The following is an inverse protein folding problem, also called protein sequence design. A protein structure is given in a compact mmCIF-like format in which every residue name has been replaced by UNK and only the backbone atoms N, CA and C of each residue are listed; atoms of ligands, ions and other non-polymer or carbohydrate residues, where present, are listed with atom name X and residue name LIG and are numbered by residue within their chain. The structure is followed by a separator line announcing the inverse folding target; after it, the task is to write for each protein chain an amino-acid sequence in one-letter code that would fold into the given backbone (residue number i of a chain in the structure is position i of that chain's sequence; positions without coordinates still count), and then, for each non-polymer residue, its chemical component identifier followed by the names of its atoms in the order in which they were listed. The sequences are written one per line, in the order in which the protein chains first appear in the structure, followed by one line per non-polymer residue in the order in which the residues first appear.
data_IF_860656450741
#
_entry.id   IF_860656450741
#
_cell.length_a   1.000
_cell.length_b   1.000
_cell.length_c   1.000
_cell.angle_alpha   90.00
_cell.angle_beta   90.00
_cell.angle_gamma   90.00
#
_symmetry.space_group_name_H-M   'P 1'
#
loop_
_entity.id
_entity.type
_entity.pdbx_description
1 polymer ?
#
# COMPACT_ATOMS: atom_id res chain seq x y z
N UNK A 1 -13.82 0.16 -16.94
CA UNK A 1 -13.19 -0.21 -15.62
C UNK A 1 -13.43 -1.49 -15.11
N UNK A 2 -13.06 -2.84 -15.65
CA UNK A 2 -13.15 -3.65 -14.40
C UNK A 2 -13.28 -3.52 -12.85
N UNK A 3 -14.34 -3.53 -12.40
CA UNK A 3 -14.45 -3.41 -10.60
C UNK A 3 -14.08 -5.05 -10.27
N UNK A 4 -13.13 -5.00 -9.37
CA UNK A 4 -12.40 -6.25 -9.15
C UNK A 4 -13.16 -6.48 -7.41
N UNK A 5 -13.56 -7.23 -7.39
CA UNK A 5 -13.99 -7.96 -6.01
C UNK A 5 -13.39 -8.02 -4.85
N UNK A 6 -13.86 -8.63 -3.67
CA UNK A 6 -13.29 -8.99 -2.99
C UNK A 6 -12.29 -9.94 -2.57
N UNK A 7 -12.92 -11.29 -3.63
CA UNK A 7 -12.55 -12.20 -4.29
C UNK A 7 -11.09 -12.72 -3.86
N UNK A 8 -10.24 -11.70 -4.49
CA UNK A 8 -8.60 -11.32 -4.94
C UNK A 8 -7.68 -10.74 -3.52
N UNK A 9 -8.64 -9.82 -2.53
CA UNK A 9 -7.82 -9.35 -1.45
C UNK A 9 -8.12 -9.94 -0.13
N UNK A 10 -6.77 -9.81 0.17
CA UNK A 10 -6.40 -10.43 1.72
C UNK A 10 -6.74 -10.04 2.76
N UNK A 11 -8.03 -10.02 2.94
CA UNK A 11 -8.44 -8.58 3.85
C UNK A 11 -8.15 -9.67 5.51
N UNK A 12 -8.07 -8.59 6.04
CA UNK A 12 -8.17 -8.31 7.76
C UNK A 12 -9.26 -8.43 7.95
N UNK A 13 -10.13 -9.31 9.24
CA UNK A 13 -10.93 -9.18 9.96
C UNK A 13 -11.17 -7.93 10.53
N UNK A 14 -10.34 -7.40 10.60
CA UNK A 14 -10.22 -6.01 11.72
C UNK A 14 -9.88 -4.39 10.90
N UNK A 15 -10.07 -3.59 11.15
CA UNK A 15 -9.17 -2.06 10.86
C UNK A 15 -8.42 -1.63 11.74
N UNK A 16 -7.88 -2.45 12.64
CA UNK A 16 -6.83 -2.48 13.61
C UNK A 16 -5.47 -2.09 12.73
N UNK A 17 -4.70 -0.98 13.13
CA UNK A 17 -2.96 -1.45 12.75
C UNK A 17 -2.25 -1.98 13.20
N UNK A 18 -1.30 -2.29 11.96
CA UNK A 18 -0.10 -3.48 12.69
C UNK A 18 0.58 -1.89 12.71
N UNK A 19 1.71 -1.48 13.79
CA UNK A 19 2.26 -1.00 14.69
C UNK A 19 3.64 -1.46 14.65
N UNK A 20 4.19 -2.56 14.47
CA UNK A 20 5.32 -2.75 14.81
C UNK A 20 6.09 -3.47 13.77
N UNK A 21 6.91 -2.52 13.00
CA UNK A 21 7.57 -2.47 11.73
C UNK A 21 8.56 -3.45 11.29
N UNK A 22 8.75 -4.68 12.28
CA UNK A 22 9.57 -5.95 12.99
C UNK A 22 8.55 -7.07 12.59
N UNK A 23 7.31 -7.03 12.46
CA UNK A 23 6.18 -7.95 12.72
C UNK A 23 6.20 -8.11 11.18
N UNK A 24 5.86 -9.67 11.08
CA UNK A 24 4.88 -10.46 10.06
C UNK A 24 4.43 -10.06 8.96
N UNK A 25 3.20 -9.35 10.04
CA UNK A 25 2.07 -8.87 9.60
C UNK A 25 2.26 -7.46 9.06
N UNK A 26 3.72 -6.99 8.75
CA UNK A 26 3.75 -5.85 7.75
C UNK A 26 3.90 -6.22 6.62
N UNK A 27 3.78 -7.25 5.87
CA UNK A 27 3.72 -7.62 5.07
C UNK A 27 2.38 -7.48 4.29
N UNK A 28 1.30 -8.18 4.41
CA UNK A 28 0.19 -8.20 4.00
C UNK A 28 -1.21 -7.94 4.91
N UNK A 29 -1.12 -7.49 6.00
CA UNK A 29 -1.79 -7.36 7.30
C UNK A 29 -1.92 -8.68 8.25
N UNK A 30 -2.36 -9.08 9.43
CA UNK A 30 -2.88 -9.94 10.35
C UNK A 30 -3.88 -10.75 9.30
N UNK A 31 -3.66 -11.96 9.32
CA UNK A 31 -4.04 -13.33 8.37
C UNK A 31 -3.99 -12.90 6.91
N UNK A 32 -3.39 -11.70 6.37
CA UNK A 32 -2.97 -11.83 5.30
C UNK A 32 -1.57 -12.40 4.89
N UNK A 33 -1.25 -13.39 5.14
CA UNK A 33 -0.48 -15.00 5.01
C UNK A 33 -1.11 -15.60 4.36
N UNK A 34 -2.32 -15.70 4.19
CA UNK A 34 -3.28 -17.09 3.29
C UNK A 34 -3.78 -16.39 2.51
N UNK A 35 -3.56 -16.96 0.95
CA UNK A 35 -4.48 -16.47 -0.23
C UNK A 35 -5.51 -16.74 -0.29
N UNK A 36 -6.43 -16.10 -1.67
CA UNK A 36 -7.64 -16.48 -1.58
C UNK A 36 -7.61 -16.98 -2.59
N UNK A 37 -8.46 -17.71 -3.60
CA UNK A 37 -9.17 -18.13 -4.38
C UNK A 37 -8.99 -17.31 -5.95
N UNK A 38 -9.21 -16.17 -5.60
CA UNK A 38 -9.59 -14.98 -6.70
C UNK A 38 -8.06 -14.74 -7.06
N UNK A 39 -8.00 -14.61 -8.59
CA UNK A 39 -6.81 -13.58 -9.40
C UNK A 39 -6.87 -12.60 -10.37
N UNK A 40 -6.64 -11.75 -9.73
CA UNK A 40 -7.16 -10.04 -10.79
C UNK A 40 -6.25 -10.50 -12.33
N UNK A 41 -6.83 -10.42 -13.27
CA UNK A 41 -6.14 -10.45 -14.77
C UNK A 41 -5.47 -8.90 -14.71
N UNK A 42 -4.34 -8.44 -15.33
CA UNK A 42 -4.29 -7.40 -15.52
C UNK A 42 -3.03 -7.12 -16.21
N UNK A 43 -3.20 -6.30 -17.37
CA UNK A 43 -2.22 -6.36 -18.47
C UNK A 43 -1.26 -5.03 -17.92
N UNK A 44 0.01 -5.63 -18.21
CA UNK A 44 1.31 -4.55 -18.29
C UNK A 44 0.51 -3.45 -18.76
N UNK A 45 1.41 -2.00 -18.20
CA UNK A 45 1.04 -0.96 -18.65
C UNK A 45 -0.50 0.03 -18.56
N UNK A 46 -1.61 -1.28 -17.82
CA UNK A 46 -2.71 -0.86 -17.30
C UNK A 46 -2.63 -0.06 -16.27
N UNK A 47 -3.58 0.93 -16.29
CA UNK A 47 -4.30 1.39 -14.42
C UNK A 47 -5.21 0.45 -13.72
N UNK A 48 -4.66 0.37 -12.41
CA UNK A 48 -5.14 -0.25 -11.61
C UNK A 48 -5.76 1.14 -10.50
N UNK A 49 -6.87 0.55 -9.74
CA UNK A 49 -7.21 1.06 -8.90
C UNK A 49 -7.50 0.49 -7.54
N UNK A 50 -6.50 0.54 -6.38
CA UNK A 50 -6.62 -0.06 -5.22
C UNK A 50 -7.69 0.74 -4.83
N UNK A 51 -8.29 0.17 -3.35
CA UNK A 51 -9.58 0.63 -3.26
C UNK A 51 -9.55 0.26 -1.60
N UNK A 52 -9.48 1.24 -0.68
CA UNK A 52 -9.58 1.17 0.78
C UNK A 52 -10.51 2.01 1.44
N UNK A 53 -11.12 1.45 2.43
CA UNK A 53 -12.17 1.74 3.14
C UNK A 53 -11.79 1.62 4.77
N UNK A 54 -12.43 2.61 5.59
CA UNK A 54 -12.70 2.53 7.24
C UNK A 54 -13.30 1.17 7.87
N UNK A 55 -14.30 0.95 7.11
CA UNK A 55 -15.43 -0.01 7.12
C UNK A 55 -15.70 -1.14 6.27
N UNK A 56 -15.55 -2.47 6.77
CA UNK A 56 -16.43 -3.48 6.38
C UNK A 56 -17.46 -3.49 5.76
N UNK A 57 -17.59 -3.53 3.75
CA UNK A 57 -18.56 -3.50 3.08
C UNK A 57 -19.00 -1.92 2.75
N UNK A 58 -18.49 -1.02 3.17
CA UNK A 58 -18.88 0.22 3.32
C UNK A 58 -18.29 0.93 2.47
N UNK A 59 -18.70 1.38 1.05
CA UNK A 59 -18.05 1.87 -0.35
C UNK A 59 -18.35 3.35 -0.30
N UNK A 60 -19.23 3.95 0.47
CA UNK A 60 -20.24 4.53 -0.09
C UNK A 60 -18.50 6.34 0.09
N UNK A 61 -18.81 6.96 -1.47
CA UNK A 61 -17.76 8.16 -1.34
C UNK A 61 -17.92 9.48 -0.35
N UNK A 62 -19.38 9.36 -0.01
CA UNK A 62 -19.19 10.21 1.04
C UNK A 62 -18.82 9.62 2.83
N UNK A 63 -18.26 8.47 3.11
CA UNK A 63 -17.73 7.86 4.02
C UNK A 63 -16.32 8.19 4.00
N UNK A 64 -15.54 8.53 4.85
CA UNK A 64 -13.84 8.50 4.24
C UNK A 64 -13.50 6.35 4.48
N UNK A 65 -12.41 6.93 3.68
CA UNK A 65 -11.34 5.80 3.45
C UNK A 65 -10.74 5.68 4.52
N UNK A 66 -10.50 6.45 5.31
CA UNK A 66 -9.53 6.60 6.63
C UNK A 66 -9.72 8.19 7.21
N UNK A 67 -10.31 7.85 8.53
CA UNK A 67 -10.96 8.79 9.07
C UNK A 67 -9.91 9.25 10.38
N UNK A 68 -10.67 10.16 11.22
CA UNK A 68 -9.83 10.87 12.58
C UNK A 68 -8.36 11.20 12.03
N UNK A 69 -8.54 12.07 11.25
CA UNK A 69 -7.24 13.17 11.01
C UNK A 69 -5.85 11.98 11.35
N UNK A 70 -5.96 10.75 10.56
CA UNK A 70 -5.02 9.74 9.64
C UNK A 70 -4.84 10.59 8.61
N UNK A 71 -3.32 11.45 8.80
CA UNK A 71 -3.01 12.01 7.82
C UNK A 71 -1.51 11.33 7.86
N UNK A 72 -0.82 11.12 6.36
CA UNK A 72 -0.05 10.27 6.13
C UNK A 72 0.10 9.68 4.59
N UNK A 73 1.34 9.03 3.94
CA UNK A 73 1.53 8.49 2.55
C UNK A 73 0.19 7.30 2.42
N UNK A 74 0.04 7.63 0.71
CA UNK A 74 -0.28 5.81 0.56
C UNK A 74 0.37 6.02 -0.48
N UNK A 75 0.80 4.33 -0.37
CA UNK A 75 1.88 3.67 -1.42
C UNK A 75 1.91 2.24 -1.80
N UNK A 76 2.06 2.21 -3.09
CA UNK A 76 1.68 0.72 -3.51
C UNK A 76 2.61 0.41 -4.13
N UNK A 77 3.27 -1.25 -3.96
CA UNK A 77 4.08 -2.21 -3.86
C UNK A 77 3.90 -3.48 -5.30
N UNK A 78 4.53 -3.83 -5.79
CA UNK A 78 4.32 -5.40 -6.00
C UNK A 78 5.30 -6.13 -5.74
N UNK A 79 5.09 -7.73 -5.53
CA UNK A 79 6.07 -8.48 -5.37
C UNK A 79 6.15 -10.03 -6.54
N UNK A 80 6.87 -10.02 -7.21
CA UNK A 80 6.75 -11.18 -8.25
C UNK A 80 6.80 -12.42 -7.50
N UNK A 81 5.87 -13.51 -7.46
CA UNK A 81 5.40 -14.62 -6.94
C UNK A 81 5.68 -16.10 -7.99
N UNK A 82 5.88 -17.19 -7.32
CA UNK A 82 5.42 -18.33 -8.23
C UNK A 82 3.97 -18.75 -8.23
N UNK A 83 2.71 -18.44 -7.88
CA UNK A 83 1.81 -18.86 -6.99
C UNK A 83 1.01 -17.62 -6.03
N UNK A 84 0.53 -16.70 -6.48
CA UNK A 84 -0.34 -15.33 -6.30
C UNK A 84 -1.33 -16.10 -5.38
N UNK A 85 -1.97 -16.81 -5.35
CA UNK A 85 -2.53 -17.98 -4.50
C UNK A 85 -1.74 -18.33 -3.37
N UNK A 86 -0.57 -19.02 -3.13
CA UNK A 86 -0.06 -19.03 -2.18
C UNK A 86 1.22 -18.40 -1.40
N UNK A 87 1.14 -17.31 -2.14
CA UNK A 87 2.15 -16.40 -1.28
C UNK A 87 1.79 -15.96 0.09
N UNK A 88 2.87 -15.67 0.39
CA UNK A 88 2.54 -15.37 2.39
C UNK A 88 3.15 -14.01 2.44
N UNK A 89 4.17 -13.36 1.13
CA UNK A 89 4.67 -11.70 0.81
C UNK A 89 5.76 -11.71 1.57
N UNK A 90 6.41 -12.59 1.87
CA UNK A 90 7.55 -13.05 2.29
C UNK A 90 9.02 -12.75 1.16
N UNK A 91 8.37 -12.52 -0.12
CA UNK A 91 9.01 -12.14 -1.66
C UNK A 91 9.38 -10.57 -1.21
N UNK A 92 10.35 -10.13 -2.18
CA UNK A 92 10.64 -9.07 -2.76
C UNK A 92 9.62 -7.96 -2.64
N UNK A 93 9.84 -6.81 -2.53
CA UNK A 93 8.61 -5.99 -3.12
C UNK A 93 9.77 -4.74 -4.03
N UNK A 94 8.62 -4.53 -4.66
CA UNK A 94 9.42 -2.75 -5.07
C UNK A 94 8.16 -2.00 -5.45
N UNK A 95 8.54 -1.11 -5.15
CA UNK A 95 7.12 0.08 -5.21
C UNK A 95 7.10 0.84 -6.30
N UNK A 96 5.69 1.25 -6.57
CA UNK A 96 5.03 1.56 -8.65
C UNK A 96 4.47 2.41 -7.97
N UNK A 97 4.21 3.07 -7.14
CA UNK A 97 3.27 4.14 -6.50
C UNK A 97 3.28 4.83 -5.37
N UNK A 98 3.17 6.41 -5.14
CA UNK A 98 3.29 6.91 -3.90
C UNK A 98 2.95 8.01 -3.85
N UNK A 99 2.16 8.75 -2.76
CA UNK A 99 1.71 9.83 -2.52
C UNK A 99 2.01 10.37 -1.12
N UNK A 100 3.06 11.25 -0.83
CA UNK A 100 2.99 11.29 0.57
C UNK A 100 2.75 12.55 0.99
N UNK A 101 3.27 13.72 0.96
CA UNK A 101 2.55 15.64 1.28
C UNK A 101 3.09 16.38 0.67
N UNK A 102 2.02 17.09 0.07
CA UNK A 102 2.05 18.55 -0.95
C UNK A 102 2.17 19.86 0.03
N UNK A 103 2.92 20.51 0.31
CA UNK A 103 3.15 21.58 1.58
C UNK A 103 2.03 22.71 0.88
N UNK A 104 1.53 22.78 -0.39
CA UNK A 104 1.45 24.25 -1.32
C UNK A 104 -0.31 24.16 -0.54
N UNK A 105 -1.19 22.74 -0.52
CA UNK A 105 -2.38 23.19 0.04
C UNK A 105 -2.57 21.71 1.29
N UNK A 106 -1.25 21.58 1.61
CA UNK A 106 -1.18 20.65 3.11
C UNK A 106 -1.78 19.51 2.84
N UNK A 107 -1.81 18.87 1.75
CA UNK A 107 -2.39 17.80 1.79
C UNK A 107 -1.73 16.19 1.74
N UNK A 108 -2.39 14.95 2.22
CA UNK A 108 -1.34 13.78 1.91
C UNK A 108 -2.14 12.99 0.91
N UNK A 109 -1.35 11.47 1.45
CA UNK A 109 -1.71 10.76 0.70
C UNK A 109 -2.91 10.22 0.66
N UNK A 110 -3.35 10.40 2.46
CA UNK A 110 -4.74 9.84 2.50
C UNK A 110 -5.73 10.78 2.34
N UNK A 111 -5.91 11.93 2.04
CA UNK A 111 -6.78 12.88 1.98
C UNK A 111 -6.91 12.74 0.36
N UNK A 112 -5.88 12.65 -0.25
CA UNK A 112 -6.17 11.94 -1.36
C UNK A 112 -7.13 10.72 -2.13
N UNK A 113 -6.88 9.77 -1.41
CA UNK A 113 -7.52 8.47 -1.13
C UNK A 113 -9.43 9.17 -0.16
N UNK A 114 -9.33 9.69 0.09
CA UNK A 114 -10.35 10.30 0.88
C UNK A 114 -11.36 11.35 -0.17
N UNK A 115 -10.76 11.79 -0.61
CA UNK A 115 -11.27 12.56 -2.20
C UNK A 115 -11.75 11.42 -3.22
N UNK A 116 -10.89 11.00 -3.81
CA UNK A 116 -10.64 9.88 -4.66
C UNK A 116 -11.85 8.66 -4.20
N UNK A 117 -13.21 8.37 -3.18
CA UNK A 117 -13.77 7.43 -2.81
C UNK A 117 -13.34 6.44 -2.59
N UNK A 118 -11.99 6.27 -1.69
CA UNK A 118 -11.24 5.49 -1.29
C UNK A 118 -10.67 4.80 -2.13
N UNK A 119 -9.95 5.41 -3.53
CA UNK A 119 -9.48 4.92 -4.85
C UNK A 119 -7.54 5.93 -4.96
N UNK A 120 -6.91 4.61 -4.87
CA UNK A 120 -5.76 5.17 -5.43
C UNK A 120 -5.11 4.72 -6.48
N UNK A 121 -4.94 5.50 -7.88
CA UNK A 121 -5.09 4.72 -9.07
C UNK A 121 -3.56 4.65 -9.54
N UNK A 122 -2.60 3.70 -10.24
CA UNK A 122 -1.48 3.48 -10.57
C UNK A 122 -1.36 2.75 -11.57
N UNK A 123 -0.29 2.88 -12.39
CA UNK A 123 -0.23 2.11 -13.43
C UNK A 123 0.73 1.18 -13.17
N UNK A 124 0.52 -0.05 -13.41
CA UNK A 124 1.13 -1.60 -13.58
C UNK A 124 2.67 -1.15 -14.64
N UNK A 125 3.72 -0.97 -14.55
CA UNK A 125 5.01 -0.91 -15.21
C UNK A 125 4.70 -2.10 -16.60
N UNK A 126 5.10 -1.19 -17.46
CA UNK A 126 4.64 -1.67 -18.69
C UNK A 126 5.85 -3.07 -19.19
N UNK A 127 7.12 -2.43 -18.66
CA UNK A 127 8.36 -3.76 -19.42
C UNK A 127 8.53 -5.06 -18.14
N UNK A 128 7.21 -5.18 -17.12
CA UNK A 128 7.47 -6.38 -16.39
C UNK A 128 7.28 -7.44 -16.96
N UNK A 129 8.20 -8.80 -16.01
CA UNK A 129 7.52 -9.81 -16.58
C UNK A 129 6.55 -10.48 -16.16
N UNK A 130 5.60 -11.07 -16.95
CA UNK A 130 4.75 -11.67 -17.23
C UNK A 130 4.07 -12.65 -15.73
N UNK A 131 3.29 -12.95 -15.12
CA UNK A 131 2.92 -13.98 -14.32
C UNK A 131 2.17 -13.59 -13.13
N UNK A 132 2.59 -14.40 -11.76
CA UNK A 132 1.66 -13.90 -11.09
C UNK A 132 2.29 -12.60 -9.91
N UNK A 133 1.54 -12.09 -9.14
CA UNK A 133 2.25 -11.14 -8.42
C UNK A 133 1.13 -10.66 -7.41
N UNK A 134 1.90 -10.48 -5.95
CA UNK A 134 1.35 -9.71 -4.76
C UNK A 134 1.30 -8.22 -5.05
N UNK A 135 0.40 -7.68 -5.12
CA UNK A 135 0.15 -5.81 -5.13
C UNK A 135 -0.02 -5.65 -3.90
N UNK A 136 0.99 -4.74 -3.05
CA UNK A 136 0.72 -4.70 -1.78
C UNK A 136 0.06 -3.03 -1.97
N UNK A 137 -1.26 -2.40 -1.25
CA UNK A 137 -1.29 -0.97 -1.18
C UNK A 137 -0.67 -0.86 0.26
N UNK A 138 -0.78 0.33 0.97
CA UNK A 138 -0.54 0.65 2.15
C UNK A 138 -1.34 2.06 2.66
N UNK A 139 -1.49 2.23 3.35
CA UNK A 139 -1.81 3.85 4.45
C UNK A 139 -1.09 3.99 5.31
N UNK A 140 0.14 4.95 5.79
CA UNK A 140 0.65 4.84 7.02
C UNK A 140 -0.12 6.28 7.64
N UNK A 141 -0.57 5.92 9.16
CA UNK A 141 -1.75 7.18 9.83
C UNK A 141 -0.39 7.58 10.69
N UNK A 142 0.02 9.03 10.96
CA UNK A 142 0.98 9.61 11.56
C UNK A 142 0.88 10.67 12.55
N UNK A 143 -0.89 10.59 12.96
CA UNK A 143 -1.15 11.54 14.01
C UNK A 143 -0.71 10.98 14.79
N UNK A 144 -0.34 10.15 15.75
CA UNK A 144 0.64 9.61 16.95
C UNK A 144 1.87 9.34 16.40
N UNK A 145 2.20 9.38 15.26
CA UNK A 145 3.94 9.44 14.87
C UNK A 145 5.23 10.04 15.88
N UNK A 146 5.12 11.37 16.47
CA UNK A 146 5.83 11.56 16.97
C UNK A 146 6.18 10.94 18.49
N UNK A 147 5.51 9.97 18.88
CA UNK A 147 6.20 8.70 19.87
C UNK A 147 6.77 7.52 19.18
N UNK A 148 7.71 6.97 19.54
CA UNK A 148 8.05 5.59 19.15
C UNK A 148 7.06 4.86 18.95
N UNK A 149 7.14 3.89 17.70
CA UNK A 149 5.95 3.03 17.75
C UNK A 149 4.59 3.75 17.81
N UNK A 150 4.45 4.62 17.14
CA UNK A 150 3.15 5.62 17.42
C UNK A 150 2.56 5.57 15.75
N UNK A 151 3.57 4.90 14.74
CA UNK A 151 3.17 5.37 13.12
C UNK A 151 1.84 4.23 13.20
N UNK A 152 0.82 4.27 12.71
CA UNK A 152 -0.24 3.03 12.66
C UNK A 152 0.02 2.57 11.09
N UNK A 153 0.00 1.35 10.85
CA UNK A 153 0.29 1.03 9.01
C UNK A 153 -0.94 0.26 8.63
N UNK A 154 -1.40 0.64 7.49
CA UNK A 154 -2.61 0.12 7.44
C UNK A 154 -2.65 -0.55 5.95
N UNK A 155 -2.26 -1.84 5.40
CA UNK A 155 -1.80 -2.78 4.41
C UNK A 155 -2.95 -3.36 4.03
N UNK A 156 -2.94 -4.03 2.82
CA UNK A 156 -3.98 -5.06 2.48
C UNK A 156 -3.00 -5.34 0.89
N UNK A 157 -2.52 -6.93 0.49
CA UNK A 157 -2.13 -7.86 -0.59
C UNK A 157 -3.35 -8.11 -1.48
N UNK A 158 -3.72 -7.92 -2.92
CA UNK A 158 -4.12 -8.17 -3.73
C UNK A 158 -3.23 -9.50 -4.61
N UNK A 159 -3.88 -10.18 -4.88
CA UNK A 159 -3.57 -11.15 -5.83
C UNK A 159 -4.02 -11.04 -7.32
N UNK A 160 -2.48 -10.87 -8.43
CA UNK A 160 -2.89 -10.07 -9.74
C UNK A 160 -2.06 -11.51 -10.56
N UNK A 161 -2.31 -11.66 -11.65
CA UNK A 161 -1.33 -11.80 -12.76
C UNK A 161 -1.40 -10.91 -13.81
N UNK A 162 0.00 -10.95 -13.77
CA UNK A 162 0.34 -9.71 -14.90
C UNK A 162 0.70 -10.64 -16.02
N UNK A 163 -0.34 -9.92 -16.83
CA UNK A 163 -0.30 -10.28 -18.52
C UNK A 163 0.29 -9.17 -19.69
N UNK A 164 1.20 -9.76 -20.63
CA UNK A 164 1.82 -8.79 -21.39
C UNK A 164 3.58 -8.40 -20.81
N UNK A 165 3.83 -7.46 -21.41
CA UNK A 165 5.14 -6.85 -20.33
C UNK A 165 6.00 -7.10 -21.40
N UNK A 166 7.37 -7.22 -20.74
CA UNK A 166 8.71 -7.32 -21.07
C UNK A 166 9.15 -8.29 -19.90
N UNK A 167 10.91 -7.87 -19.81
CA UNK A 167 11.74 -8.51 -19.27
C UNK A 167 11.97 -8.01 -18.14
N UNK A 168 11.66 -6.86 -17.45
CA UNK A 168 12.00 -6.08 -16.30
C UNK A 168 11.73 -6.57 -14.82
N UNK A 169 12.54 -6.98 -14.47
CA UNK A 169 12.79 -7.58 -12.54
C UNK A 169 13.01 -6.51 -11.72
N UNK A 170 12.68 -5.65 -11.42
CA UNK A 170 13.12 -4.57 -10.63
C UNK A 170 13.58 -5.11 -8.95
N UNK A 171 14.69 -4.60 -8.68
CA UNK A 171 15.08 -4.54 -7.34
C UNK A 171 13.98 -4.57 -6.29
N UNK A 172 13.89 -5.17 -5.44
CA UNK A 172 13.09 -4.89 -4.38
C UNK A 172 13.61 -5.04 -2.95
N UNK A 173 12.78 -4.77 -2.20
CA UNK A 173 13.20 -5.09 -0.57
C UNK A 173 11.83 -5.65 -0.01
N UNK A 174 12.06 -6.15 1.49
CA UNK A 174 11.26 -7.14 2.09
C UNK A 174 10.45 -6.68 2.98
N UNK A 175 9.23 -6.64 3.72
CA UNK A 175 8.85 -6.51 4.80
C UNK A 175 8.45 -7.85 5.29
N UNK A 176 9.06 -7.60 7.12
CA UNK A 176 9.91 -6.80 7.35
C UNK A 176 11.24 -6.60 7.02
N UNK A 177 11.94 -5.13 7.48
CA UNK A 177 13.21 -4.67 6.81
C UNK A 177 13.29 -3.84 6.55
N UNK A 178 12.47 -3.56 5.16
CA UNK A 178 12.28 -1.96 4.48
C UNK A 178 12.09 -0.42 5.29
N UNK A 179 10.95 -1.10 6.93
CA UNK A 179 10.88 0.14 7.39
C UNK A 179 12.10 -0.23 8.82
N UNK A 180 12.43 0.79 9.29
CA UNK A 180 12.97 0.87 10.45
C UNK A 180 12.27 2.10 11.53
N UNK A 181 11.98 1.86 12.53
CA UNK A 181 11.24 2.76 13.66
C UNK A 181 12.09 4.13 13.77
N UNK A 182 13.24 4.44 13.10
CA UNK A 182 13.42 5.64 13.13
C UNK A 182 13.25 6.57 11.92
N UNK A 183 12.90 5.33 10.69
CA UNK A 183 12.76 6.54 9.68
C UNK A 183 11.91 7.99 9.69
N UNK A 184 12.57 8.81 9.34
CA UNK A 184 12.24 10.18 9.24
C UNK A 184 10.48 10.58 8.78
N UNK A 185 9.88 9.02 7.99
CA UNK A 185 8.54 9.15 7.77
C UNK A 185 7.77 8.36 8.84
N UNK A 186 8.58 7.90 9.56
CA UNK A 186 7.87 7.04 10.13
C UNK A 186 7.72 7.54 11.80
N UNK A 187 8.84 7.72 12.89
CA UNK A 187 8.89 8.73 13.71
C UNK A 187 9.11 10.34 13.16
N UNK A 188 7.97 10.70 13.69
CA UNK A 188 7.58 12.32 12.55
C UNK A 188 6.76 13.07 13.32
N UNK A 189 6.87 14.23 13.66
CA UNK A 189 5.88 15.05 14.19
C UNK A 189 5.23 15.97 13.39
N UNK A 190 3.93 15.27 12.71
CA UNK A 190 3.57 16.22 11.52
C UNK A 190 2.58 17.48 12.22
N UNK A 191 2.35 17.53 13.61
CA UNK A 191 1.51 19.04 14.18
C UNK A 191 2.44 20.11 14.03
N UNK A 192 3.81 19.94 14.40
CA UNK A 192 4.62 21.37 14.59
C UNK A 192 4.30 22.79 13.60
N UNK A 193 4.78 23.38 13.88
CA UNK A 193 4.08 24.63 12.90
C UNK A 193 5.67 25.05 11.91
N UNK A 194 6.73 24.06 11.81
CA UNK A 194 8.01 23.93 11.01
C UNK A 194 7.36 22.92 10.18
N UNK A 195 6.61 21.82 9.89
CA UNK A 195 6.37 20.94 9.37
C UNK A 195 6.56 21.35 7.71
N UNK A 196 7.34 20.89 7.05
CA UNK A 196 7.95 21.72 5.48
C UNK A 196 8.20 20.52 4.74
N UNK A 197 7.98 19.43 5.15
CA UNK A 197 8.46 18.47 4.04
C UNK A 197 8.19 16.99 4.78
N UNK A 198 8.30 15.71 3.93
CA UNK A 198 8.02 14.62 4.36
C UNK A 198 8.89 13.47 3.38
N UNK A 199 9.36 12.63 4.03
CA UNK A 199 10.30 11.44 3.28
C UNK A 199 9.12 10.73 3.52
N UNK A 200 9.12 9.75 2.50
CA UNK A 200 8.49 8.40 2.44
C UNK A 200 8.93 7.44 2.75
N UNK A 201 8.75 6.58 3.48
CA UNK A 201 9.74 5.58 4.11
C UNK A 201 9.64 4.08 2.97
N UNK A 202 10.75 3.99 2.78
CA UNK A 202 11.01 2.89 1.64
C UNK A 202 11.82 3.04 0.44
N UNK A 203 12.18 2.05 -0.41
CA UNK A 203 12.82 2.76 -1.34
C UNK A 203 11.76 3.36 -2.67
N UNK A 204 12.73 4.13 -3.56
CA UNK A 204 12.27 5.03 -4.41
C UNK A 204 10.76 4.46 -5.31
N UNK A 205 9.97 4.89 -6.04
CA UNK A 205 9.31 4.13 -6.83
C UNK A 205 10.18 3.44 -8.36
N UNK A 206 10.30 2.41 -8.15
CA UNK A 206 10.62 1.38 -9.10
C UNK A 206 10.85 2.09 -11.03
N UNK A 207 11.77 2.43 -12.16
CA UNK A 207 11.59 2.59 -12.88
C UNK A 207 11.48 0.71 -13.48
N UNK A 208 10.49 0.55 -14.39
CA UNK A 208 10.21 -0.44 -15.24
C UNK A 208 9.24 -0.25 -16.50
#
# INVERSE_FOLDING_TARGET
MKTFTTTMALLSLSNSPVTSVSSNDLRCNVGGARGVSGVCEVPAGSKVSVEMHEQPSDRACGRPAIGGNHFGPVMVYLSKVSDAKTADGSSSFFKIGEYGYTVADKTWGTDVLNTNCGKFEVTIPAGLTAGDYLLRAEAIALHTASQPGGAQFYMTCYQIRVSGGGSASPAGVKFPGAYKASDPGIQVNIWGNGFTQYTIPGPAVASA
#
